data_IF_794287461293
#
_entry.id   IF_794287461293
#
_cell.length_a   1.000
_cell.length_b   1.000
_cell.length_c   1.000
_cell.angle_alpha   90.00
_cell.angle_beta   90.00
_cell.angle_gamma   90.00
#
_symmetry.space_group_name_H-M   'P 1'
#
loop_
_entity.id
_entity.type
_entity.pdbx_description
1 polymer ?
#
# COMPACT_ATOMS: atom_id res chain seq x y z
N UNK A 1 -1.16 16.98 17.50
CA UNK A 1 -1.36 16.09 17.21
C UNK A 1 -0.45 15.78 16.10
N UNK A 2 0.23 14.03 16.75
CA UNK A 2 1.57 14.13 15.83
C UNK A 2 1.31 13.13 14.47
N UNK A 3 2.08 13.13 13.06
CA UNK A 3 1.31 12.39 12.09
C UNK A 3 1.37 11.03 12.80
N UNK A 4 2.25 10.50 13.74
CA UNK A 4 1.92 8.94 14.48
C UNK A 4 0.80 8.82 14.77
N UNK A 5 0.41 9.72 15.82
CA UNK A 5 -0.91 9.73 16.57
C UNK A 5 -1.73 10.04 15.54
N UNK A 6 -2.25 10.57 14.67
CA UNK A 6 -3.19 10.51 13.86
C UNK A 6 -3.05 8.98 13.05
N UNK A 7 -1.94 8.75 12.98
CA UNK A 7 -2.03 7.50 11.61
C UNK A 7 -2.66 6.30 13.13
N UNK A 8 -2.21 6.16 14.23
CA UNK A 8 -2.44 5.19 15.32
C UNK A 8 -3.92 5.26 15.59
N UNK A 9 -4.82 6.00 16.10
CA UNK A 9 -5.86 6.50 16.25
C UNK A 9 -6.86 6.42 15.08
N UNK A 10 -6.68 7.06 14.01
CA UNK A 10 -8.10 6.62 13.19
C UNK A 10 -7.56 5.08 11.95
N UNK A 11 -6.57 4.41 12.13
CA UNK A 11 -6.12 3.66 11.52
C UNK A 11 -6.33 2.22 12.41
N UNK A 12 -5.85 2.25 13.43
CA UNK A 12 -5.54 1.27 14.58
C UNK A 12 -4.30 0.47 14.56
N UNK A 13 -3.42 1.45 13.28
CA UNK A 13 -2.31 1.26 13.13
C UNK A 13 -1.22 0.97 13.38
N UNK A 14 0.04 0.29 12.98
CA UNK A 14 1.27 0.19 13.42
C UNK A 14 1.81 1.87 13.13
N UNK A 15 3.11 1.77 13.32
CA UNK A 15 4.05 2.95 13.27
C UNK A 15 3.87 3.55 11.69
N UNK A 16 3.89 4.98 11.45
CA UNK A 16 4.01 5.37 10.70
C UNK A 16 4.86 4.51 9.43
N UNK A 17 5.32 4.32 8.16
CA UNK A 17 6.17 3.73 7.82
C UNK A 17 7.40 4.44 7.63
N UNK A 18 8.08 4.58 7.62
CA UNK A 18 9.64 5.22 7.48
C UNK A 18 10.02 5.59 6.20
N UNK A 19 9.54 4.76 5.35
CA UNK A 19 9.41 5.49 3.73
C UNK A 19 8.41 6.70 3.58
N UNK A 20 7.16 6.30 4.41
CA UNK A 20 6.47 7.64 4.36
C UNK A 20 6.71 9.16 4.76
N UNK A 21 7.30 8.61 6.34
CA UNK A 21 7.43 9.49 6.72
C UNK A 21 9.01 10.30 6.74
N UNK A 22 9.79 9.54 6.20
CA UNK A 22 11.17 10.27 5.33
C UNK A 22 10.95 11.14 4.18
N UNK A 23 9.68 11.04 3.53
CA UNK A 23 9.52 11.71 2.50
C UNK A 23 8.56 12.91 2.92
N UNK A 24 8.73 13.46 3.95
CA UNK A 24 8.07 14.75 4.68
C UNK A 24 6.57 14.89 4.93
N UNK A 25 6.30 16.14 5.25
CA UNK A 25 4.76 15.85 5.88
C UNK A 25 3.73 15.74 4.98
N UNK A 26 3.96 16.54 3.84
CA UNK A 26 3.43 16.25 2.62
C UNK A 26 2.86 15.10 2.88
N UNK A 27 3.47 14.09 2.92
CA UNK A 27 3.00 12.75 2.36
C UNK A 27 3.00 12.39 3.04
N UNK A 28 3.11 12.04 4.56
CA UNK A 28 2.59 11.84 5.31
C UNK A 28 1.32 12.25 5.70
N UNK A 29 0.83 13.30 5.39
CA UNK A 29 -0.97 13.61 5.67
C UNK A 29 -1.41 13.40 4.10
N UNK A 30 -0.75 12.75 2.88
CA UNK A 30 -1.42 12.07 2.03
C UNK A 30 -1.84 11.01 1.95
N UNK A 31 -0.56 9.87 2.92
CA UNK A 31 -1.03 8.57 3.74
C UNK A 31 -2.01 8.41 4.69
N UNK A 32 -1.61 9.40 5.21
CA UNK A 32 -3.22 9.42 6.57
C UNK A 32 -4.81 9.45 5.65
N UNK A 33 -4.56 10.69 5.24
CA UNK A 33 -5.83 10.83 4.25
C UNK A 33 -6.23 9.73 3.60
N UNK A 34 -5.65 8.71 3.07
CA UNK A 34 -6.12 7.42 1.91
C UNK A 34 -6.63 6.59 2.90
N UNK A 35 -6.31 6.75 4.06
CA UNK A 35 -7.51 5.70 4.84
C UNK A 35 -8.47 6.32 5.48
N UNK A 36 -8.21 7.21 6.00
CA UNK A 36 -9.62 8.50 5.89
C UNK A 36 -10.40 9.16 5.62
N UNK A 37 -10.18 9.50 4.43
CA UNK A 37 -10.72 10.13 3.52
C UNK A 37 -11.00 9.21 2.42
N UNK A 38 -10.82 7.97 2.10
CA UNK A 38 -10.87 7.51 1.05
C UNK A 38 -11.10 6.10 1.32
N UNK A 39 -11.13 5.46 2.88
CA UNK A 39 -11.98 4.82 3.06
C UNK A 39 -13.03 4.55 3.95
N UNK A 40 -14.04 4.43 4.11
CA UNK A 40 -15.28 4.37 4.70
C UNK A 40 -15.14 3.49 5.68
N UNK A 41 -15.07 1.94 5.28
CA UNK A 41 -15.51 1.09 6.06
C UNK A 41 -14.25 0.27 6.90
N UNK A 42 -14.15 0.63 8.64
CA UNK A 42 -13.69 0.49 9.27
C UNK A 42 -12.46 -1.01 8.97
N UNK A 43 -13.30 -2.22 8.55
CA UNK A 43 -12.82 -3.23 8.49
C UNK A 43 -11.48 -3.24 7.38
N UNK A 44 -12.11 -2.70 5.83
CA UNK A 44 -11.42 -2.72 5.41
C UNK A 44 -10.05 -1.80 5.14
N UNK A 45 -10.68 -0.43 6.11
CA UNK A 45 -9.46 0.57 6.66
C UNK A 45 -8.53 -0.01 7.37
N UNK A 46 -8.89 -1.38 8.64
CA UNK A 46 -7.78 -1.72 8.96
C UNK A 46 -6.80 -3.16 8.09
N UNK A 47 -7.75 -3.51 7.48
CA UNK A 47 -7.02 -4.50 6.53
C UNK A 47 -6.00 -3.83 5.61
N UNK A 48 -6.75 -2.50 4.78
CA UNK A 48 -5.79 -1.93 3.74
C UNK A 48 -4.20 -1.24 4.48
N UNK A 49 -4.44 -1.04 6.09
CA UNK A 49 -3.57 -0.34 7.03
C UNK A 49 -2.33 -1.41 6.95
N UNK A 50 -2.58 -2.67 7.09
CA UNK A 50 -1.92 -3.49 6.84
C UNK A 50 -1.10 -4.23 6.18
N UNK A 51 -1.78 -4.06 4.77
CA UNK A 51 -1.52 -4.28 3.68
C UNK A 51 -0.32 -3.34 2.87
N UNK A 52 -0.92 -2.22 3.23
CA UNK A 52 0.41 -1.05 2.94
C UNK A 52 1.36 -0.70 3.56
N UNK A 53 1.63 -1.03 4.96
CA UNK A 53 2.39 -1.17 5.59
C UNK A 53 3.34 -1.94 5.90
N UNK A 54 3.03 -3.44 5.47
CA UNK A 54 3.45 -4.49 5.17
C UNK A 54 4.15 -4.42 3.93
N UNK A 55 3.71 -3.97 2.33
CA UNK A 55 4.61 -3.59 1.36
C UNK A 55 5.60 -2.33 1.88
N UNK A 56 5.46 -1.64 2.26
CA UNK A 56 6.33 -0.56 2.67
C UNK A 56 7.59 -1.25 3.52
N UNK A 57 7.03 -2.03 4.59
CA UNK A 57 8.51 -2.31 5.26
C UNK A 57 9.20 -3.21 4.48
N UNK A 58 7.93 -3.94 3.20
CA UNK A 58 9.55 -4.96 2.41
C UNK A 58 10.41 -4.08 1.82
N UNK A 59 10.22 -2.91 1.06
CA UNK A 59 10.47 -1.92 0.41
C UNK A 59 11.54 -1.75 1.32
N UNK A 60 11.44 -1.39 2.28
CA UNK A 60 12.79 -0.67 3.37
C UNK A 60 13.52 -1.45 3.66
N UNK A 61 13.17 -3.29 3.58
CA UNK A 61 14.29 -4.19 3.97
C UNK A 61 14.81 -4.95 2.55
N UNK A 62 14.12 -3.95 1.60
CA UNK A 62 15.19 -4.27 0.44
C UNK A 62 16.12 -3.28 -0.25
N UNK A 63 16.43 -2.32 1.20
CA UNK A 63 17.31 -1.19 0.82
C UNK A 63 16.52 0.01 0.09
N UNK A 64 15.44 -0.11 0.25
CA UNK A 64 14.49 1.17 -0.54
C UNK A 64 14.19 2.35 0.38
N UNK A 65 15.13 3.75 0.38
CA UNK A 65 15.08 4.39 1.37
C UNK A 65 13.81 5.95 0.43
N UNK A 66 13.92 5.66 -0.53
CA UNK A 66 13.18 7.00 -1.19
C UNK A 66 11.92 6.42 -1.84
N UNK A 67 10.66 6.85 -1.11
CA UNK A 67 9.66 6.46 -1.49
C UNK A 67 9.42 6.86 -3.19
N UNK A 68 9.72 7.55 -3.48
CA UNK A 68 9.88 7.61 -5.06
C UNK A 68 10.63 6.32 -6.36
N UNK A 69 11.33 6.03 -5.29
CA UNK A 69 12.28 5.11 -5.42
C UNK A 69 11.44 3.68 -6.14
N UNK A 70 10.62 3.40 -5.78
CA UNK A 70 9.49 2.32 -5.64
C UNK A 70 9.24 1.75 -7.03
N UNK A 71 9.78 0.75 -7.90
CA UNK A 71 9.29 0.91 -9.57
C UNK A 71 8.62 -0.29 -9.76
N UNK A 72 7.84 -0.49 -10.86
CA UNK A 72 7.10 -1.31 -10.97
C UNK A 72 7.65 -3.06 -10.49
N UNK A 73 9.02 -3.19 -10.70
CA UNK A 73 9.70 -4.53 -10.72
C UNK A 73 9.76 -4.89 -9.32
N UNK A 74 9.92 -3.62 -7.99
CA UNK A 74 9.52 -3.85 -7.24
C UNK A 74 8.36 -4.47 -6.56
N UNK A 75 7.17 -3.85 -6.85
CA UNK A 75 5.79 -4.26 -6.63
C UNK A 75 5.34 -5.79 -7.00
N UNK A 76 6.08 -5.93 -8.35
CA UNK A 76 5.97 -7.61 -9.27
C UNK A 76 6.57 -8.15 -8.06
N UNK A 77 8.08 -8.47 -7.80
CA UNK A 77 8.95 -8.83 -6.93
C UNK A 77 7.97 -8.97 -5.44
N UNK A 78 7.12 -7.95 -5.25
CA UNK A 78 6.90 -8.36 -3.88
C UNK A 78 5.35 -9.20 -3.91
N UNK A 79 4.58 -8.91 -5.00
CA UNK A 79 3.40 -9.98 -5.18
C UNK A 79 3.57 -11.26 -5.35
N UNK A 80 4.78 -11.33 -6.52
CA UNK A 80 5.04 -12.76 -6.26
C UNK A 80 5.21 -13.83 -5.38
N UNK A 81 6.65 -13.12 -4.24
CA UNK A 81 6.91 -13.72 -3.08
C UNK A 81 5.35 -13.71 -2.31
N UNK A 82 4.33 -13.04 -2.16
CA UNK A 82 3.32 -12.92 -1.87
C UNK A 82 2.24 -14.60 -2.24
N UNK A 83 2.53 -14.42 -3.23
CA UNK A 83 1.91 -15.69 -3.72
C UNK A 83 2.07 -16.95 -3.09
N UNK A 84 3.20 -16.92 -2.60
CA UNK A 84 4.06 -18.03 -1.98
C UNK A 84 3.44 -18.63 -0.82
N UNK A 85 2.60 -17.70 -0.25
CA UNK A 85 2.30 -17.48 1.04
C UNK A 85 1.34 -17.24 1.23
N UNK A 86 -0.05 -16.62 0.51
CA UNK A 86 -1.29 -16.23 0.56
C UNK A 86 -1.71 -16.39 -0.56
N UNK A 87 -3.43 -16.93 -0.21
CA UNK A 87 -4.25 -17.49 -1.23
C UNK A 87 -4.30 -15.95 -2.53
N UNK A 88 -4.82 -16.46 -3.17
CA UNK A 88 -4.72 -15.82 -4.55
C UNK A 88 -6.43 -14.22 -4.04
N UNK A 89 -7.40 -14.78 -3.23
CA UNK A 89 -8.17 -13.25 -2.67
C UNK A 89 -7.46 -12.28 -2.05
N UNK A 90 -6.56 -12.95 -1.31
CA UNK A 90 -5.81 -12.03 -0.28
C UNK A 90 -4.09 -11.27 -1.11
N UNK A 91 -3.55 -11.87 -1.57
CA UNK A 91 -2.84 -11.58 -2.72
C UNK A 91 -3.56 -10.28 -3.75
N UNK A 92 -4.73 -10.47 -4.58
CA UNK A 92 -5.22 -9.46 -5.15
C UNK A 92 -5.64 -8.19 -4.17
N UNK A 93 -6.05 -8.57 -2.84
CA UNK A 93 -6.88 -7.61 -2.01
C UNK A 93 -5.84 -6.72 -1.87
N UNK A 94 -4.50 -7.21 -1.36
CA UNK A 94 -2.83 -6.75 -1.30
C UNK A 94 -2.35 -5.69 -2.60
N UNK A 95 -2.67 -6.24 -3.74
CA UNK A 95 -2.60 -5.35 -4.73
C UNK A 95 -3.53 -4.73 -5.12
N UNK A 96 -4.76 -4.52 -5.15
CA UNK A 96 -5.58 -3.63 -4.89
C UNK A 96 -5.57 -2.22 -4.20
N UNK A 97 -5.02 -2.38 -2.97
CA UNK A 97 -4.70 -1.51 -1.71
C UNK A 97 -3.59 -0.58 -2.23
N UNK A 98 -2.29 -1.69 -2.82
CA UNK A 98 -1.26 -0.85 -3.24
C UNK A 98 -1.55 0.09 -4.82
N UNK A 99 -2.63 -0.36 -5.16
CA UNK A 99 -3.14 0.32 -6.70
C UNK A 99 -3.28 1.64 -5.97
N UNK A 100 -4.50 1.53 -5.20
CA UNK A 100 -5.24 2.94 -4.43
C UNK A 100 -4.15 3.52 -4.17
N UNK A 101 -3.41 3.05 -3.03
CA UNK A 101 -2.93 3.99 -2.00
C UNK A 101 -1.78 4.52 -3.11
N UNK A 102 -1.10 4.46 -4.16
CA UNK A 102 -0.42 4.89 -5.03
C UNK A 102 -1.18 5.84 -6.07
N UNK A 103 -2.30 5.39 -6.49
CA UNK A 103 -2.81 6.73 -7.16
C UNK A 103 -3.27 8.01 -6.63
N UNK A 104 -4.17 7.36 -5.49
CA UNK A 104 -3.92 8.64 -4.48
C UNK A 104 -2.49 9.98 -4.29
N UNK A 105 -1.87 9.04 -4.10
CA UNK A 105 -0.78 9.59 -3.67
C UNK A 105 -0.02 10.36 -4.91
N UNK A 106 -0.38 9.33 -6.21
CA UNK A 106 0.17 10.54 -7.33
C UNK A 106 -1.03 11.86 -7.77
N UNK A 107 -2.47 11.77 -7.34
CA UNK A 107 -3.09 12.39 -7.08
C UNK A 107 -2.88 13.48 -6.46
N UNK A 108 -2.35 13.36 -5.54
CA UNK A 108 -1.97 14.53 -4.25
C UNK A 108 -0.57 15.01 -4.94
N UNK A 109 -0.12 14.90 -5.46
CA UNK A 109 0.90 15.24 -6.36
C UNK A 109 2.35 15.05 -5.14
N UNK A 110 2.37 13.67 -4.82
CA UNK A 110 3.85 13.29 -4.05
C UNK A 110 4.42 12.15 -4.23
N UNK A 111 4.10 11.38 -5.49
CA UNK A 111 4.10 10.71 -6.35
C UNK A 111 4.23 11.07 -7.86
N UNK A 112 5.56 10.86 -8.61
CA UNK A 112 5.08 10.94 -9.96
C UNK A 112 4.51 10.18 -10.91
N UNK A 113 4.14 8.83 -10.51
CA UNK A 113 3.78 7.35 -11.36
C UNK A 113 3.34 6.86 -10.70
N UNK A 114 2.65 5.71 -10.55
CA UNK A 114 1.68 4.79 -10.00
C UNK A 114 2.78 3.51 -10.09
N UNK A 115 3.86 2.92 -9.08
CA UNK A 115 4.45 1.73 -9.62
C UNK A 115 3.40 0.53 -9.94
N UNK A 116 2.70 0.41 -9.26
CA UNK A 116 2.00 -0.61 -9.37
C UNK A 116 0.54 -0.63 -10.48
N UNK A 117 0.76 0.42 -11.48
CA UNK A 117 -0.55 0.63 -12.34
C UNK A 117 -0.26 -0.74 -13.08
N UNK A 118 0.52 -1.31 -13.66
CA UNK A 118 0.90 -2.51 -14.80
C UNK A 118 1.14 -3.52 -14.46
N UNK A 119 1.65 -3.38 -13.00
CA UNK A 119 1.40 -4.62 -12.40
C UNK A 119 -0.04 -6.23 -12.53
N UNK A 120 0.12 -7.05 -12.52
CA UNK A 120 -0.62 -8.20 -12.67
C UNK A 120 -0.60 -8.96 -11.46
N UNK A 121 -2.10 -9.29 -10.60
CA UNK A 121 -2.05 -10.54 -9.57
C UNK A 121 -2.14 -11.67 -10.08
N UNK A 122 -2.29 -12.54 -9.38
CA UNK A 122 -2.62 -13.82 -9.88
C UNK A 122 -4.03 -14.08 -10.69
N UNK A 123 -3.86 -14.89 -11.38
CA UNK A 123 -4.74 -15.31 -11.87
C UNK A 123 -6.15 -15.94 -10.91
N UNK A 124 -7.23 -15.72 -10.89
CA UNK A 124 -8.07 -16.17 -9.70
C UNK A 124 -9.32 -16.37 -10.96
N UNK A 125 -8.69 -17.91 -12.00
CA UNK A 125 -10.05 -18.43 -12.43
C UNK A 125 -11.05 -19.45 -11.61
N UNK A 126 -12.38 -18.95 -12.00
CA UNK A 126 -13.53 -19.46 -10.86
C UNK A 126 -13.68 -20.12 -11.86
N UNK A 127 -13.84 -21.39 -11.77
CA UNK A 127 -13.92 -22.64 -12.69
C UNK A 127 -15.77 -22.20 -13.76
N UNK A 128 -15.84 -22.24 -14.83
CA UNK A 128 -16.98 -22.04 -15.07
C UNK A 128 -17.31 -23.44 -15.50
N UNK A 129 -17.56 -23.74 -14.68
CA UNK A 129 -18.40 -24.98 -15.09
C UNK A 129 -18.69 -24.90 -16.11
N UNK A 130 -18.20 -24.86 -16.24
CA UNK A 130 -18.24 -24.89 -16.78
C UNK A 130 -18.35 -25.16 -17.15
#
# INVERSE_FOLDING_TARGET
MTMQQALTSLTDGPELPALIAGAGDRTAWRFVEFFTVNIRNANTRAAYGRAAGDFLRWCEGRGITDLRAIQPVHVAAYIEELQGTRSAPTVKQHLACIRMLFDWLVTGQVMPSNPAHSVRGPRHSVSKGK
#
